data_IF_143557800513
#
_entry.id   IF_143557800513
#
_cell.length_a   1.000
_cell.length_b   1.000
_cell.length_c   1.000
_cell.angle_alpha   90.00
_cell.angle_beta   90.00
_cell.angle_gamma   90.00
#
_symmetry.space_group_name_H-M   'P 1'
#
loop_
_entity.id
_entity.type
_entity.pdbx_description
1 polymer ?
#
# COMPACT_ATOMS: atom_id res chain seq x y z
N UNK A 1 5.34 -18.19 -28.64
CA UNK A 1 5.53 -17.96 -27.34
C UNK A 1 6.30 -16.64 -26.71
N UNK A 2 5.84 -15.99 -26.08
CA UNK A 2 6.28 -14.65 -25.93
C UNK A 2 6.73 -15.26 -24.50
N UNK A 3 8.32 -14.65 -24.10
CA UNK A 3 9.08 -15.07 -23.35
C UNK A 3 8.61 -14.30 -22.21
N UNK A 4 8.00 -14.11 -21.49
CA UNK A 4 7.05 -13.39 -20.09
C UNK A 4 8.09 -13.47 -19.06
N UNK A 5 9.19 -12.75 -19.00
CA UNK A 5 9.82 -12.10 -18.38
C UNK A 5 8.99 -11.93 -17.13
N UNK A 6 8.71 -12.43 -15.97
CA UNK A 6 7.88 -12.13 -14.89
C UNK A 6 9.02 -11.24 -13.99
N UNK A 7 8.68 -9.78 -14.37
CA UNK A 7 9.35 -8.73 -13.83
C UNK A 7 8.52 -7.69 -13.47
N UNK A 8 8.09 -6.58 -12.67
CA UNK A 8 7.59 -5.90 -12.50
C UNK A 8 7.58 -4.55 -13.43
N UNK A 9 6.88 -3.72 -13.91
CA UNK A 9 7.03 -2.95 -15.24
C UNK A 9 7.95 -1.92 -14.85
N UNK A 10 7.88 -1.62 -13.31
CA UNK A 10 8.52 -0.48 -12.66
C UNK A 10 7.80 0.89 -13.30
N UNK A 11 6.27 0.87 -13.56
CA UNK A 11 5.51 1.46 -13.95
C UNK A 11 4.61 1.76 -12.89
N UNK A 12 4.51 2.60 -12.13
CA UNK A 12 3.61 2.85 -10.84
C UNK A 12 2.24 3.74 -11.43
N UNK A 13 0.58 3.21 -11.34
CA UNK A 13 -0.04 3.62 -11.74
C UNK A 13 -1.03 3.84 -10.50
N UNK A 14 -2.10 4.67 -10.59
CA UNK A 14 -3.27 4.81 -9.78
C UNK A 14 -4.40 4.03 -10.14
N UNK A 15 -4.94 3.66 -8.97
CA UNK A 15 -5.90 2.51 -9.35
C UNK A 15 -7.03 2.78 -10.08
N UNK A 16 -7.76 4.16 -9.68
CA UNK A 16 -8.31 4.21 -10.96
C UNK A 16 -7.92 4.30 -12.68
N UNK A 17 -6.74 4.57 -12.50
CA UNK A 17 -6.05 4.37 -14.04
C UNK A 17 -6.20 2.60 -14.45
N UNK A 18 -6.10 1.66 -13.23
CA UNK A 18 -6.51 0.70 -13.53
C UNK A 18 -7.76 0.19 -13.86
N UNK A 19 -8.54 0.90 -13.11
CA UNK A 19 -10.11 0.20 -13.07
C UNK A 19 -10.59 0.56 -14.45
N UNK A 20 -9.61 1.37 -15.19
CA UNK A 20 -10.43 1.83 -16.55
C UNK A 20 -11.51 2.87 -16.51
N UNK A 21 -11.87 3.85 -17.47
CA UNK A 21 -13.06 4.62 -17.41
C UNK A 21 -13.86 4.97 -17.03
N UNK A 22 -14.24 3.45 -16.87
CA UNK A 22 -15.79 3.49 -16.18
C UNK A 22 -15.89 3.45 -14.50
N UNK A 23 -14.87 3.25 -13.62
CA UNK A 23 -14.40 3.14 -12.41
C UNK A 23 -13.89 4.60 -11.66
N UNK A 24 -13.14 5.25 -12.94
CA UNK A 24 -12.42 6.29 -12.67
C UNK A 24 -13.09 7.43 -11.50
N UNK A 25 -14.14 7.00 -11.72
CA UNK A 25 -15.16 8.34 -10.80
C UNK A 25 -15.09 7.62 -9.47
N UNK A 26 -15.11 6.62 -8.96
CA UNK A 26 -15.55 5.67 -8.26
C UNK A 26 -14.60 6.71 -6.69
N UNK A 27 -15.24 6.89 -5.58
CA UNK A 27 -14.64 7.54 -4.63
C UNK A 27 -13.79 6.22 -3.60
N UNK A 28 -13.74 5.21 -4.03
CA UNK A 28 -12.68 4.02 -3.57
C UNK A 28 -12.04 4.41 -3.09
N UNK A 29 -10.61 4.58 -3.92
CA UNK A 29 -9.59 5.32 -3.72
C UNK A 29 -9.66 6.18 -2.82
N UNK A 30 -10.16 7.18 -2.49
CA UNK A 30 -9.92 8.41 -1.68
C UNK A 30 -10.65 7.43 -0.33
N UNK A 31 -11.73 7.32 -0.12
CA UNK A 31 -12.22 6.90 0.75
C UNK A 31 -11.72 5.41 1.99
N UNK A 32 -11.65 4.59 0.77
CA UNK A 32 -11.14 2.96 1.63
C UNK A 32 -9.64 3.00 1.95
N UNK A 33 -8.82 4.19 0.98
CA UNK A 33 -7.65 3.60 1.05
C UNK A 33 -6.77 4.88 1.25
N UNK A 34 -6.91 5.99 0.82
CA UNK A 34 -6.26 7.35 1.30
C UNK A 34 -6.57 7.79 2.47
N UNK A 35 -8.21 8.06 3.02
CA UNK A 35 -8.40 8.35 3.98
C UNK A 35 -8.22 8.21 5.65
N UNK A 36 -7.70 6.56 5.27
CA UNK A 36 -7.15 5.87 6.52
C UNK A 36 -6.05 6.44 6.76
N UNK A 37 -5.48 6.24 5.84
CA UNK A 37 -3.72 6.81 6.17
C UNK A 37 -3.44 8.04 6.57
N UNK A 38 -4.19 8.91 6.47
CA UNK A 38 -4.27 10.55 6.29
C UNK A 38 -4.78 11.24 7.63
N UNK A 39 -5.97 10.12 8.27
CA UNK A 39 -6.52 10.42 9.60
C UNK A 39 -5.32 10.03 10.53
N UNK A 40 -4.65 8.71 9.87
CA UNK A 40 -3.40 8.13 11.41
C UNK A 40 -2.54 8.24 11.20
N UNK A 41 -2.12 9.01 10.18
CA UNK A 41 -0.33 9.57 9.79
C UNK A 41 -0.29 11.50 9.63
N UNK A 42 -1.33 11.92 9.85
CA UNK A 42 -1.18 13.20 9.78
C UNK A 42 -0.42 14.16 10.92
N UNK A 43 0.80 14.73 10.09
CA UNK A 43 1.55 15.31 11.81
C UNK A 43 2.62 13.61 12.61
N UNK A 44 2.27 12.97 11.80
CA UNK A 44 2.88 11.50 12.65
C UNK A 44 4.18 10.95 12.27
N UNK A 45 4.14 11.55 10.94
CA UNK A 45 5.59 11.41 10.12
C UNK A 45 6.55 10.10 10.40
N UNK A 46 6.88 10.04 11.55
CA UNK A 46 7.95 8.76 12.27
C UNK A 46 7.30 7.91 12.05
N UNK A 47 5.83 7.84 12.47
CA UNK A 47 5.29 6.62 12.88
C UNK A 47 4.78 6.01 11.59
N UNK A 48 4.13 6.63 10.61
CA UNK A 48 4.16 6.02 9.24
C UNK A 48 5.62 5.40 9.10
N UNK A 49 6.58 5.96 8.99
CA UNK A 49 7.97 5.29 8.86
C UNK A 49 8.16 4.07 9.30
N UNK A 50 7.89 4.03 10.74
CA UNK A 50 8.51 2.78 11.78
C UNK A 50 6.93 1.70 11.44
N UNK A 51 5.88 2.20 10.95
CA UNK A 51 5.30 1.22 10.93
C UNK A 51 5.42 0.51 9.27
N UNK A 52 5.76 1.04 8.86
CA UNK A 52 5.98 0.76 6.78
C UNK A 52 7.34 0.16 7.27
N UNK A 53 8.56 0.40 7.70
CA UNK A 53 9.65 -0.74 8.00
C UNK A 53 9.15 -2.04 8.78
N UNK A 54 8.25 -1.71 9.96
CA UNK A 54 7.85 -3.28 9.95
C UNK A 54 6.84 -3.92 9.58
N UNK A 55 6.64 -3.92 8.32
CA UNK A 55 5.89 -4.53 7.53
C UNK A 55 6.69 -4.51 6.36
N UNK A 56 8.39 -4.45 5.90
CA UNK A 56 9.12 -4.62 5.06
C UNK A 56 8.79 -3.58 3.80
N UNK A 57 8.12 -2.57 4.13
CA UNK A 57 8.11 -1.08 3.03
C UNK A 57 9.74 -0.38 3.33
N UNK A 58 9.90 -0.19 2.35
CA UNK A 58 11.01 0.37 1.76
C UNK A 58 11.34 2.02 1.28
N UNK A 59 11.96 2.75 1.94
CA UNK A 59 11.93 4.33 1.33
C UNK A 59 12.45 4.23 0.17
N UNK A 60 11.88 4.45 -0.64
CA UNK A 60 12.72 4.22 -2.46
C UNK A 60 11.09 4.74 -3.00
N UNK A 61 11.82 4.97 -4.18
CA UNK A 61 10.70 5.62 -5.31
C UNK A 61 11.10 7.24 -5.80
N UNK A 62 9.99 7.25 -6.99
CA UNK A 62 10.18 8.93 -7.49
C UNK A 62 9.19 9.57 -6.76
N UNK A 63 9.77 10.81 -5.87
CA UNK A 63 8.37 11.49 -4.90
C UNK A 63 8.99 12.69 -5.31
N UNK A 64 8.07 13.75 -5.47
CA UNK A 64 7.98 15.40 -5.33
C UNK A 64 8.53 15.46 -3.76
N UNK A 65 9.42 16.95 -3.89
CA UNK A 65 10.22 17.71 -3.30
C UNK A 65 9.00 17.55 -1.41
N UNK A 66 9.66 17.40 -0.25
CA UNK A 66 8.50 17.31 0.74
C UNK A 66 7.40 16.18 0.99
N UNK A 67 7.63 15.43 -0.10
CA UNK A 67 7.00 13.78 0.11
C UNK A 67 7.76 12.67 0.50
N UNK A 68 7.42 11.40 1.38
CA UNK A 68 7.78 10.40 1.77
C UNK A 68 6.99 9.29 0.46
N UNK A 69 7.71 8.42 -0.26
CA UNK A 69 7.95 7.45 -0.84
C UNK A 69 8.05 6.31 0.00
N UNK A 70 7.45 5.32 -0.41
CA UNK A 70 7.55 4.19 0.46
C UNK A 70 7.07 2.78 -0.68
N UNK A 71 7.85 1.97 -0.92
CA UNK A 71 7.75 0.94 -1.71
C UNK A 71 7.48 -0.55 -0.48
N UNK A 72 6.20 -0.90 -1.20
CA UNK A 72 6.28 -2.87 -0.34
C UNK A 72 5.57 -3.68 -1.49
N UNK A 73 6.34 -5.14 -1.16
CA UNK A 73 5.97 -6.23 -2.16
C UNK A 73 4.72 -6.79 -1.70
N UNK A 74 3.95 -6.35 -1.61
CA UNK A 74 2.29 -6.92 -1.75
C UNK A 74 2.26 -8.34 -1.95
N UNK A 75 2.72 -8.92 -2.94
CA UNK A 75 2.83 -10.29 -3.52
C UNK A 75 3.62 -9.97 -4.08
N UNK A 76 4.31 -11.64 -4.57
CA UNK A 76 5.42 -11.87 -5.80
C UNK A 76 5.43 -11.00 -6.96
N UNK A 77 5.93 -9.88 -7.15
CA UNK A 77 5.66 -9.24 -8.97
C UNK A 77 4.56 -8.21 -8.57
N UNK A 78 3.96 -8.01 -7.64
CA UNK A 78 3.09 -7.07 -7.59
C UNK A 78 3.78 -6.20 -5.91
N UNK A 79 3.86 -4.92 -6.93
CA UNK A 79 4.79 -3.70 -5.90
C UNK A 79 3.00 -2.99 -5.81
N UNK A 80 3.43 -1.98 -4.89
CA UNK A 80 2.84 -1.10 -3.82
C UNK A 80 3.61 0.31 -3.55
N UNK A 81 3.49 1.30 -4.36
CA UNK A 81 3.78 2.48 -4.06
C UNK A 81 3.04 3.70 -2.81
N UNK A 82 3.37 3.98 -1.90
CA UNK A 82 2.79 4.86 -1.32
C UNK A 82 3.38 6.08 -1.28
N UNK A 83 2.89 7.32 -1.76
CA UNK A 83 3.44 9.05 -1.65
C UNK A 83 2.88 9.18 -0.52
N UNK A 84 3.01 9.88 0.10
CA UNK A 84 2.68 10.67 1.72
C UNK A 84 3.14 12.06 1.56
N UNK A 85 2.25 12.67 1.91
CA UNK A 85 2.36 14.21 2.05
C UNK A 85 2.32 14.50 3.55
N UNK A 86 2.80 14.92 3.90
CA UNK A 86 2.54 15.56 5.43
C UNK A 86 1.69 16.53 5.41
N UNK A 87 0.77 16.81 6.69
CA UNK A 87 0.19 18.24 6.72
C UNK A 87 1.43 19.45 7.11
N UNK A 88 1.65 20.51 6.31
CA UNK A 88 1.85 21.69 6.90
C UNK A 88 0.97 23.12 6.67
N UNK A 89 1.57 23.94 6.95
CA UNK A 89 0.93 25.47 7.23
C UNK A 89 -0.48 25.80 6.04
N UNK A 90 0.53 25.05 4.66
CA UNK A 90 -0.32 25.71 3.65
C UNK A 90 -1.10 24.57 2.84
N UNK A 91 -1.15 23.58 3.28
CA UNK A 91 -1.37 22.46 2.79
C UNK A 91 -1.78 20.95 3.60
N UNK A 92 -3.16 20.45 3.31
CA UNK A 92 -3.47 19.43 4.11
C UNK A 92 -2.99 18.05 3.44
N UNK A 93 -2.56 16.99 4.90
CA UNK A 93 -2.37 15.86 4.19
C UNK A 93 -2.53 14.87 3.17
N UNK A 94 -1.62 14.61 2.40
CA UNK A 94 -2.06 13.57 1.33
C UNK A 94 -1.72 12.32 0.60
N UNK A 95 -2.23 11.13 1.17
CA UNK A 95 -1.96 9.76 0.48
C UNK A 95 -2.15 9.73 -0.73
N UNK A 96 -1.33 8.95 -1.71
CA UNK A 96 -1.42 8.36 -2.44
C UNK A 96 -0.77 7.13 -2.94
N UNK A 97 -2.14 5.63 -3.38
CA UNK A 97 -1.32 4.54 -3.64
C UNK A 97 -1.62 4.44 -5.37
N UNK A 98 0.16 3.78 -5.45
CA UNK A 98 0.09 3.37 -6.88
C UNK A 98 0.41 2.11 -7.36
N UNK A 99 0.15 1.17 -7.64
CA UNK A 99 0.21 -0.09 -8.45
C UNK A 99 1.46 -0.38 -9.49
N UNK A 100 2.15 -1.24 -9.55
CA UNK A 100 2.87 -1.62 -10.59
C UNK A 100 1.93 -2.14 -11.94
N UNK A 101 1.52 -1.30 -12.74
CA UNK A 101 1.18 -1.63 -14.48
C UNK A 101 0.66 -3.02 -14.50
N UNK A 102 1.51 -3.89 -14.62
CA UNK A 102 1.20 -5.50 -14.75
C UNK A 102 0.71 -5.75 -13.23
N UNK A 103 0.13 -5.33 -12.23
CA UNK A 103 -0.41 -6.08 -11.22
C UNK A 103 -1.37 -6.99 -11.63
N UNK A 104 -2.63 -6.36 -12.87
CA UNK A 104 -3.76 -6.87 -13.43
C UNK A 104 -3.60 -7.93 -14.24
N UNK A 105 -2.47 -8.36 -14.68
CA UNK A 105 -1.79 -9.15 -15.37
C UNK A 105 -1.66 -10.91 -14.15
N UNK A 106 -1.17 -10.22 -13.00
CA UNK A 106 -1.50 -11.27 -12.18
C UNK A 106 -2.68 -11.59 -11.24
N UNK A 107 -3.26 -10.72 -10.94
CA UNK A 107 -4.61 -10.58 -10.62
C UNK A 107 -5.91 -9.85 -10.46
N UNK A 108 -7.21 -10.34 -10.27
CA UNK A 108 -8.41 -9.28 -10.98
C UNK A 108 -8.43 -8.20 -10.00
N UNK A 109 -9.37 -7.20 -10.55
CA UNK A 109 -9.18 -5.99 -9.95
C UNK A 109 -10.21 -5.96 -8.81
N UNK A 110 -11.02 -7.07 -8.36
CA UNK A 110 -11.84 -6.99 -7.11
C UNK A 110 -10.60 -7.61 -6.35
N UNK A 111 -9.95 -8.66 -6.62
CA UNK A 111 -9.20 -9.04 -5.55
C UNK A 111 -8.14 -7.70 -4.97
N UNK A 112 -7.83 -7.38 -6.21
CA UNK A 112 -6.42 -6.19 -5.63
C UNK A 112 -7.43 -5.09 -4.98
N UNK A 113 -8.29 -4.69 -5.09
CA UNK A 113 -8.81 -3.77 -4.74
C UNK A 113 -8.67 -4.71 -2.74
N UNK A 114 -9.49 -5.66 -2.88
CA UNK A 114 -9.17 -6.24 -1.89
C UNK A 114 -8.39 -6.54 -0.67
N UNK A 115 -7.19 -6.88 -1.85
CA UNK A 115 -5.44 -6.89 -1.22
C UNK A 115 -5.01 -5.49 -0.50
N UNK A 116 -5.39 -4.37 -1.27
CA UNK A 116 -5.30 -3.18 -1.10
C UNK A 116 -6.08 -2.50 0.36
N UNK A 117 -7.21 -3.08 0.56
CA UNK A 117 -8.06 -2.46 1.39
C UNK A 117 -7.59 -3.64 3.17
N UNK A 118 -6.90 -4.25 2.71
CA UNK A 118 -6.77 -5.17 4.11
C UNK A 118 -4.78 -4.42 4.02
N UNK A 119 -4.29 -4.14 3.16
CA UNK A 119 -2.95 -3.67 3.52
C UNK A 119 -3.21 -2.09 4.37
N UNK A 120 -3.50 -1.30 3.45
CA UNK A 120 -4.13 -0.32 4.43
C UNK A 120 -4.54 -0.42 6.07
N UNK A 121 -5.37 -1.21 6.52
CA UNK A 121 -5.96 -1.85 7.26
C UNK A 121 -4.70 -2.51 8.66
N UNK A 122 -3.84 -2.69 8.07
CA UNK A 122 -2.98 -3.71 8.51
C UNK A 122 -2.01 -2.76 9.36
N UNK A 123 -1.18 -1.79 8.14
CA UNK A 123 -0.75 -0.29 7.67
C UNK A 123 -0.61 0.35 9.02
N UNK A 124 -2.24 0.67 9.08
CA UNK A 124 -2.90 1.07 10.17
C UNK A 124 -3.15 0.90 12.19
N UNK A 125 -3.17 -0.33 12.11
CA UNK A 125 -3.04 -1.75 12.92
C UNK A 125 -2.02 -1.55 13.53
N UNK A 126 -1.10 -1.87 12.51
CA UNK A 126 0.46 -1.88 13.19
C UNK A 126 0.75 -0.50 13.99
N UNK A 127 0.53 0.62 13.08
CA UNK A 127 0.81 1.79 14.10
C UNK A 127 0.31 2.20 15.38
N UNK A 128 -0.32 1.50 15.94
CA UNK A 128 -0.99 1.43 16.77
C UNK A 128 -1.07 0.37 17.76
N UNK A 129 -0.14 -0.30 17.56
CA UNK A 129 0.51 -1.40 18.31
C UNK A 129 0.06 -2.64 18.28
N UNK A 130 -1.25 -2.79 17.85
CA UNK A 130 -1.62 -4.19 17.94
C UNK A 130 -1.29 -4.91 16.69
N UNK A 131 -0.35 -5.52 17.42
CA UNK A 131 0.92 -6.91 16.76
C UNK A 131 0.05 -8.42 16.60
N UNK A 132 -0.58 -8.74 15.16
CA UNK A 132 -1.09 -9.87 15.47
C UNK A 132 0.17 -10.92 15.70
N UNK A 133 -0.13 -11.66 17.23
CA UNK A 133 0.55 -12.47 17.98
C UNK A 133 0.81 -13.78 17.42
N UNK A 134 1.91 -14.45 16.88
CA UNK A 134 2.26 -15.48 16.31
C UNK A 134 1.50 -16.27 16.96
N UNK A 135 -0.14 -17.18 15.94
CA UNK A 135 -0.25 -18.45 16.77
C UNK A 135 0.63 -19.23 16.81
N UNK A 136 1.25 -19.37 18.12
CA UNK A 136 2.56 -20.43 18.59
C UNK A 136 1.64 -21.68 17.99
N UNK A 137 2.28 -22.33 17.12
CA UNK A 137 2.02 -24.09 16.51
C UNK A 137 2.30 -25.01 17.38
N UNK A 138 1.48 -24.87 18.57
CA UNK A 138 1.46 -25.76 19.82
C UNK A 138 0.86 -27.13 19.06
N UNK A 139 2.11 -27.97 18.53
CA UNK A 139 1.90 -29.00 18.03
C UNK A 139 1.65 -30.41 19.52
N UNK A 140 0.43 -30.76 19.17
CA UNK A 140 -0.02 -31.58 20.12
C UNK A 140 0.71 -32.41 20.38
N UNK A 141 1.56 -32.85 21.19
CA UNK A 141 2.06 -33.92 21.51
C UNK A 141 1.68 -34.67 21.66
N UNK A 142 1.67 -36.04 20.85
CA UNK A 142 1.55 -37.14 20.77
C UNK A 142 2.23 -38.07 21.40
N UNK A 143 2.29 -38.19 22.80
CA UNK A 143 2.95 -39.43 23.94
C UNK A 143 2.02 -40.55 22.96
#
# INVERSE_FOLDING_TARGET
MKNSTCQPAGTFVSIGEIAGPWLKGSSFSKSALESPIIKQFQKRTPELLSAAESIGGRQEGLSGLGSISLIFDLLPNILLQLIFYDQDDEFPARATLLIDANAIEFIDFEALAFLLSIFVQYLVMISEGIVFKEIKNESPGIY
#
